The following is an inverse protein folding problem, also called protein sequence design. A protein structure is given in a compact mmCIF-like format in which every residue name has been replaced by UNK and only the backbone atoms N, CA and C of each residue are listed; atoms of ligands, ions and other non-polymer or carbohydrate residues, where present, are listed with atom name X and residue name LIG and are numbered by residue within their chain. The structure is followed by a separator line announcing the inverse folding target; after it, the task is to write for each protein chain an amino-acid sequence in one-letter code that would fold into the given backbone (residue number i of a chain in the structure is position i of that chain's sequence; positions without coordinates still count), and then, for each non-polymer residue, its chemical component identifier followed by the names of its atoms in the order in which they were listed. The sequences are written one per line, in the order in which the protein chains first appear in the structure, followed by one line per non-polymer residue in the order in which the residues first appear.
data_IF_654626424103
#
_entry.id   IF_654626424103
#
_cell.length_a   1.000
_cell.length_b   1.000
_cell.length_c   1.000
_cell.angle_alpha   90.00
_cell.angle_beta   90.00
_cell.angle_gamma   90.00
#
_symmetry.space_group_name_H-M   'P 1'
#
loop_
_entity.id
_entity.type
_entity.pdbx_description
1 polymer ?
#
# COMPACT_ATOMS: atom_id res chain seq x y z
N UNK A 1 -36.46 35.20 2.92
CA UNK A 1 -36.97 34.40 4.42
C UNK A 1 -35.94 34.81 5.40
N UNK A 2 -35.35 36.08 5.66
CA UNK A 2 -34.39 35.55 6.59
C UNK A 2 -34.89 36.60 7.61
N UNK A 3 -34.83 35.81 8.98
CA UNK A 3 -34.68 36.44 10.41
C UNK A 3 -35.12 35.45 11.41
N UNK A 4 -33.90 34.41 12.03
CA UNK A 4 -34.20 33.87 12.99
C UNK A 4 -32.44 33.46 13.66
N UNK A 5 -31.70 34.30 13.24
CA UNK A 5 -30.22 34.35 13.78
C UNK A 5 -29.57 35.46 14.89
N UNK A 6 -30.74 36.83 15.00
CA UNK A 6 -30.42 37.46 15.85
C UNK A 6 -31.22 37.58 17.15
N UNK A 7 -31.12 36.54 17.50
CA UNK A 7 -31.77 36.35 19.01
C UNK A 7 -31.60 35.90 20.16
N UNK A 8 -29.94 35.18 20.18
CA UNK A 8 -29.32 35.08 21.04
C UNK A 8 -28.37 35.61 21.90
N UNK A 9 -28.37 36.87 21.40
CA UNK A 9 -27.05 38.13 22.17
C UNK A 9 -27.61 39.11 23.42
N UNK A 10 -28.59 38.58 23.91
CA UNK A 10 -28.95 39.15 25.10
C UNK A 10 -29.22 38.58 26.62
N UNK A 11 -28.73 38.72 27.56
CA UNK A 11 -28.95 37.68 28.27
C UNK A 11 -28.47 36.39 28.82
N UNK A 12 -27.12 36.16 29.62
CA UNK A 12 -27.01 35.96 31.01
C UNK A 12 -25.65 36.10 31.29
N UNK A 13 -25.00 36.27 32.24
CA UNK A 13 -23.71 36.88 32.74
C UNK A 13 -22.81 35.56 32.94
N UNK A 14 -21.63 35.97 32.16
CA UNK A 14 -20.27 35.41 32.69
C UNK A 14 -20.36 34.22 33.51
N UNK A 15 -20.00 32.93 32.55
CA UNK A 15 -19.13 31.88 32.39
C UNK A 15 -19.24 30.73 31.74
N UNK A 16 -19.73 31.18 30.37
CA UNK A 16 -19.65 30.58 29.54
C UNK A 16 -18.60 30.52 28.08
N UNK A 17 -17.60 31.97 28.51
CA UNK A 17 -16.78 32.41 27.66
C UNK A 17 -15.36 31.56 27.43
N UNK A 18 -15.18 30.72 28.84
CA UNK A 18 -13.75 30.15 29.13
C UNK A 18 -13.60 28.80 28.42
N UNK A 19 -15.02 28.08 27.54
CA UNK A 19 -14.55 26.86 27.31
C UNK A 19 -13.95 27.00 25.77
N UNK A 20 -14.16 28.32 24.93
CA UNK A 20 -14.05 28.79 23.76
C UNK A 20 -12.63 29.03 22.89
N UNK A 21 -11.95 29.56 24.05
CA UNK A 21 -10.46 29.98 24.21
C UNK A 21 -9.69 28.34 24.00
N UNK A 22 -10.10 27.35 25.09
CA UNK A 22 -9.49 26.03 25.05
C UNK A 22 -10.04 25.37 24.09
N UNK A 23 -10.91 25.24 23.33
CA UNK A 23 -11.04 24.66 21.81
C UNK A 23 -10.10 25.20 20.81
N UNK A 24 -9.76 26.38 20.92
CA UNK A 24 -9.02 27.04 19.92
C UNK A 24 -7.84 26.54 19.47
N UNK A 25 -7.27 26.56 21.13
CA UNK A 25 -5.91 26.16 21.31
C UNK A 25 -4.94 24.83 21.31
N UNK A 26 -6.39 24.07 21.51
CA UNK A 26 -6.12 22.19 21.37
C UNK A 26 -6.29 22.55 19.75
N UNK A 27 -6.27 23.28 18.62
CA UNK A 27 -6.45 22.99 17.63
C UNK A 27 -5.04 23.54 16.78
N UNK A 28 -4.00 23.97 17.67
CA UNK A 28 -2.97 24.59 17.23
C UNK A 28 -1.63 23.42 17.17
N UNK A 29 -2.27 22.36 17.72
CA UNK A 29 -1.37 20.96 18.23
C UNK A 29 -0.94 19.88 17.23
N UNK A 30 -2.23 20.03 15.81
CA UNK A 30 -1.43 19.03 14.84
C UNK A 30 -0.19 19.74 13.77
N UNK A 31 0.62 19.43 14.92
CA UNK A 31 2.11 19.30 14.03
C UNK A 31 1.89 18.71 12.61
N UNK A 32 1.21 19.20 11.37
CA UNK A 32 1.36 18.33 10.32
C UNK A 32 2.91 18.47 9.81
N UNK A 33 3.65 16.95 10.36
CA UNK A 33 4.68 16.52 10.36
C UNK A 33 5.62 16.28 8.94
N UNK A 34 5.86 17.53 8.49
CA UNK A 34 6.62 17.54 7.14
C UNK A 34 7.60 16.08 6.81
N UNK A 35 6.91 15.64 6.22
CA UNK A 35 7.09 13.80 5.72
C UNK A 35 8.44 14.25 4.86
N UNK A 36 9.44 13.55 5.76
CA UNK A 36 11.05 13.92 5.02
C UNK A 36 10.99 13.27 3.78
N UNK A 37 11.43 13.81 2.56
CA UNK A 37 10.98 13.85 0.86
C UNK A 37 12.14 12.31 0.82
N UNK A 38 13.03 12.74 1.37
CA UNK A 38 14.17 12.01 0.70
C UNK A 38 13.85 10.67 1.70
N UNK A 39 13.28 10.48 2.85
CA UNK A 39 13.16 9.33 3.28
C UNK A 39 12.00 8.55 2.72
N UNK A 40 11.24 8.99 2.28
CA UNK A 40 9.70 8.96 1.25
C UNK A 40 10.18 8.27 0.11
N UNK A 41 11.30 9.14 -1.17
CA UNK A 41 11.55 8.67 -1.80
C UNK A 41 12.56 7.18 -1.95
N UNK A 42 13.64 6.86 -1.05
CA UNK A 42 14.30 6.09 -0.68
C UNK A 42 13.41 4.80 -0.18
N UNK A 43 12.09 4.92 0.34
CA UNK A 43 11.13 3.73 0.98
C UNK A 43 10.37 3.00 -0.38
N UNK A 44 9.85 4.20 -1.44
CA UNK A 44 9.59 4.24 -2.62
C UNK A 44 10.74 3.21 -3.78
N UNK A 45 11.62 3.47 -3.79
CA UNK A 45 13.10 2.68 -4.85
C UNK A 45 12.94 1.14 -3.90
N UNK A 46 13.04 1.37 -2.42
CA UNK A 46 13.12 -0.05 -1.81
C UNK A 46 11.75 -0.73 -1.93
N UNK A 47 10.93 -0.32 -2.25
CA UNK A 47 10.00 -1.24 -2.45
C UNK A 47 9.36 -1.83 -3.62
N UNK A 48 10.37 -0.64 -4.60
CA UNK A 48 10.29 -1.25 -5.98
C UNK A 48 11.19 -2.14 -6.47
N UNK A 49 12.51 -2.28 -6.07
CA UNK A 49 13.27 -2.94 -6.01
C UNK A 49 12.84 -4.43 -5.38
N UNK A 50 12.21 -4.36 -4.20
CA UNK A 50 11.87 -5.68 -3.31
C UNK A 50 10.83 -6.49 -4.63
N UNK A 51 10.11 -5.64 -5.13
CA UNK A 51 8.90 -6.06 -6.18
C UNK A 51 9.18 -6.28 -7.49
N UNK A 52 10.13 -6.08 -7.90
CA UNK A 52 11.01 -6.74 -8.74
C UNK A 52 11.51 -7.37 -9.26
N UNK A 53 12.60 -7.81 -7.81
CA UNK A 53 13.10 -8.97 -7.74
C UNK A 53 12.28 -10.21 -6.91
N UNK A 54 11.04 -9.80 -6.78
CA UNK A 54 10.51 -10.89 -6.13
C UNK A 54 9.81 -11.36 -7.58
N UNK A 55 9.48 -10.62 -8.30
CA UNK A 55 8.29 -10.60 -9.19
C UNK A 55 9.32 -11.66 -10.20
N UNK A 56 10.32 -11.35 -10.41
CA UNK A 56 11.33 -11.79 -11.20
C UNK A 56 11.54 -13.21 -10.91
N UNK A 57 11.72 -13.64 -9.45
CA UNK A 57 12.20 -14.82 -8.46
C UNK A 57 10.90 -15.31 -8.49
N UNK A 58 9.91 -15.64 -8.45
CA UNK A 58 8.07 -16.08 -8.49
C UNK A 58 8.05 -16.82 -9.72
N UNK A 59 8.15 -15.46 -10.98
CA UNK A 59 7.15 -15.65 -12.23
C UNK A 59 8.68 -16.61 -13.32
N UNK A 60 9.68 -16.15 -13.06
CA UNK A 60 10.65 -16.57 -14.07
C UNK A 60 11.60 -18.07 -13.49
N UNK A 61 11.55 -17.74 -12.44
CA UNK A 61 12.48 -19.15 -11.83
C UNK A 61 11.31 -20.01 -10.97
N UNK A 62 10.64 -19.12 -10.18
CA UNK A 62 10.18 -20.70 -9.70
C UNK A 62 8.34 -21.32 -10.21
N UNK A 63 7.65 -20.39 -10.93
CA UNK A 63 6.33 -20.50 -11.78
C UNK A 63 7.00 -20.63 -13.42
N UNK A 64 8.38 -20.45 -13.59
CA UNK A 64 8.76 -20.65 -15.13
C UNK A 64 8.23 -22.29 -15.60
N UNK A 65 8.46 -23.07 -14.94
CA UNK A 65 7.93 -24.39 -15.49
C UNK A 65 6.27 -24.75 -15.71
N UNK A 66 5.55 -23.92 -14.92
CA UNK A 66 4.16 -24.32 -14.41
C UNK A 66 3.68 -23.64 -15.80
N UNK A 67 4.46 -22.07 -15.88
CA UNK A 67 3.73 -21.96 -17.32
C UNK A 67 4.06 -22.06 -18.49
N UNK A 68 5.05 -22.43 -18.60
CA UNK A 68 5.76 -23.86 -19.92
C UNK A 68 5.01 -24.72 -20.02
N UNK A 69 4.15 -25.83 -18.90
CA UNK A 69 3.45 -27.02 -18.76
C UNK A 69 2.28 -26.55 -19.54
N UNK A 70 1.59 -25.13 -18.52
CA UNK A 70 0.51 -24.40 -19.31
C UNK A 70 0.39 -24.50 -20.78
N UNK A 71 1.15 -23.82 -21.00
CA UNK A 71 1.36 -23.43 -22.69
C UNK A 71 1.79 -24.82 -23.23
N UNK A 72 1.89 -25.61 -23.48
CA UNK A 72 1.83 -27.10 -23.75
C UNK A 72 1.04 -27.73 -23.86
N UNK A 73 -0.40 -27.82 -22.73
CA UNK A 73 -1.09 -27.85 -22.50
C UNK A 73 -2.50 -27.22 -23.37
N UNK A 74 -1.65 -26.10 -24.20
CA UNK A 74 -2.95 -25.27 -25.04
C UNK A 74 -3.40 -24.03 -24.25
N UNK A 75 -2.61 -23.65 -23.10
CA UNK A 75 -3.10 -22.36 -22.31
C UNK A 75 -2.53 -21.25 -23.25
N UNK A 76 -3.65 -20.43 -23.22
CA UNK A 76 -3.07 -19.33 -24.63
C UNK A 76 -3.26 -18.37 -23.91
N UNK A 77 -1.46 -18.02 -24.18
CA UNK A 77 -0.28 -17.37 -23.48
C UNK A 77 0.03 -16.06 -24.83
N UNK A 78 0.67 -14.76 -24.34
CA UNK A 78 1.13 -14.21 -25.49
C UNK A 78 2.39 -14.64 -26.10
N UNK A 79 2.65 -14.78 -27.06
CA UNK A 79 4.08 -15.27 -27.91
C UNK A 79 5.45 -14.58 -27.07
N UNK A 80 6.04 -15.03 -27.07
CA UNK A 80 7.32 -14.67 -26.32
C UNK A 80 7.92 -12.99 -26.54
N UNK A 81 7.88 -13.65 -27.63
CA UNK A 81 8.83 -12.66 -28.23
C UNK A 81 7.45 -10.90 -28.55
N UNK A 82 6.38 -10.77 -28.38
CA UNK A 82 5.01 -10.15 -28.30
C UNK A 82 5.29 -9.47 -27.23
N UNK A 83 5.91 -10.32 -25.97
CA UNK A 83 6.00 -10.61 -24.45
C UNK A 83 7.30 -9.26 -23.97
N UNK A 84 8.03 -9.65 -24.49
CA UNK A 84 9.12 -8.97 -24.19
C UNK A 84 8.89 -7.55 -24.80
N UNK A 85 8.24 -7.36 -25.97
CA UNK A 85 8.33 -5.58 -26.53
C UNK A 85 6.92 -4.82 -25.00
N UNK A 86 6.36 -5.46 -24.40
CA UNK A 86 5.10 -5.06 -23.26
C UNK A 86 6.04 -4.99 -21.90
N UNK A 87 6.86 -5.63 -21.88
CA UNK A 87 7.79 -5.58 -20.16
C UNK A 87 7.63 -4.24 -19.96
N UNK A 88 7.82 -3.09 -20.33
CA UNK A 88 7.70 -1.57 -20.12
C UNK A 88 6.59 -1.56 -19.17
N UNK A 89 5.41 -2.09 -19.67
CA UNK A 89 3.85 -2.25 -18.92
C UNK A 89 4.12 -2.90 -17.56
N UNK A 90 5.21 -3.55 -17.37
CA UNK A 90 5.31 -4.09 -15.86
C UNK A 90 5.90 -3.60 -14.71
N UNK A 91 7.41 -2.88 -15.84
CA UNK A 91 7.74 -1.69 -15.02
C UNK A 91 7.02 -0.41 -14.34
N UNK A 92 6.29 -0.19 -15.58
CA UNK A 92 5.14 1.04 -15.19
C UNK A 92 5.08 0.79 -14.13
N UNK A 93 3.75 -0.38 -14.10
CA UNK A 93 2.50 -0.78 -12.80
C UNK A 93 3.81 -0.89 -11.92
N UNK A 94 4.71 -2.11 -11.67
CA UNK A 94 5.60 -1.74 -10.21
C UNK A 94 6.17 -0.35 -9.83
N UNK A 95 6.41 0.40 -10.74
CA UNK A 95 6.85 1.79 -9.97
C UNK A 95 5.31 2.35 -9.50
N UNK A 96 4.10 2.49 -10.44
CA UNK A 96 2.84 3.04 -9.42
C UNK A 96 2.67 2.37 -8.66
N UNK A 97 2.70 0.89 -8.48
CA UNK A 97 2.33 0.30 -6.86
C UNK A 97 3.26 0.35 -6.10
N UNK A 98 4.30 0.61 -6.12
CA UNK A 98 5.22 1.10 -5.07
C UNK A 98 4.95 2.44 -4.75
N UNK A 99 4.76 3.49 -5.47
CA UNK A 99 4.75 5.21 -5.41
C UNK A 99 3.58 4.83 -4.21
N UNK A 100 2.17 4.46 -4.89
CA UNK A 100 1.18 4.48 -4.39
C UNK A 100 1.38 3.82 -2.57
N UNK A 101 1.67 2.36 -2.51
CA UNK A 101 1.50 1.43 -1.51
C UNK A 101 2.83 2.03 -0.50
N UNK A 102 3.53 2.88 -0.95
CA UNK A 102 4.78 3.71 0.66
C UNK A 102 3.61 4.91 0.81
N UNK A 103 2.78 5.78 -0.28
CA UNK A 103 2.65 6.82 -0.38
C UNK A 103 0.92 6.42 1.32
N UNK A 104 0.54 5.22 1.11
CA UNK A 104 -0.86 4.80 1.86
C UNK A 104 -0.17 4.40 2.88
N UNK A 105 1.08 4.11 3.28
CA UNK A 105 1.60 3.33 4.28
C UNK A 105 1.87 4.69 5.30
N UNK A 106 2.47 5.64 4.46
CA UNK A 106 2.90 6.85 4.73
C UNK A 106 1.98 7.63 5.81
N UNK A 107 0.91 7.68 5.00
CA UNK A 107 -0.29 8.70 5.52
C UNK A 107 -1.38 7.44 6.67
N UNK A 108 -1.24 6.42 6.90
CA UNK A 108 -1.52 5.56 7.86
C UNK A 108 -0.39 5.07 8.92
N UNK A 109 0.49 5.59 8.47
CA UNK A 109 1.55 5.20 9.96
C UNK A 109 1.20 5.48 11.28
N UNK A 110 1.16 4.77 11.98
CA UNK A 110 1.33 5.05 13.63
C UNK A 110 2.27 4.65 14.60
N UNK A 111 2.31 5.74 16.00
CA UNK A 111 3.29 5.94 16.58
C UNK A 111 3.34 4.72 17.43
N UNK A 112 3.82 3.47 16.76
CA UNK A 112 3.50 1.92 17.17
C UNK A 112 4.90 1.20 16.79
N UNK A 113 6.00 -0.23 17.32
CA UNK A 113 6.48 -0.45 16.74
C UNK A 113 6.58 -1.41 15.11
N UNK A 114 7.97 -0.33 15.07
CA UNK A 114 7.71 -0.58 13.18
C UNK A 114 7.36 -1.95 12.38
N UNK A 115 8.30 -2.66 13.17
CA UNK A 115 8.37 -4.04 12.85
C UNK A 115 6.77 -4.85 12.44
N UNK A 116 5.98 -4.65 14.16
CA UNK A 116 4.45 -5.04 13.53
C UNK A 116 3.54 -3.91 12.48
N UNK A 117 3.88 -3.06 12.58
CA UNK A 117 3.34 -2.67 11.20
C UNK A 117 3.86 -2.70 9.75
N UNK A 118 4.56 -2.72 9.63
CA UNK A 118 4.85 -3.22 8.34
C UNK A 118 3.97 -4.40 7.93
N UNK A 119 4.46 -5.29 9.28
CA UNK A 119 3.84 -7.02 8.76
C UNK A 119 2.38 -7.06 8.50
N UNK A 120 1.55 -6.11 9.65
CA UNK A 120 0.02 -5.77 9.31
C UNK A 120 -0.42 -5.21 7.92
N UNK A 121 0.21 -4.09 7.81
CA UNK A 121 0.21 -3.32 6.37
C UNK A 121 0.62 -4.42 5.35
N UNK A 122 1.06 -4.89 5.49
CA UNK A 122 1.53 -6.33 4.21
C UNK A 122 0.69 -6.94 4.30
N UNK A 123 0.27 -7.89 4.88
CA UNK A 123 -1.04 -8.58 5.02
C UNK A 123 -2.08 -7.84 4.23
N UNK A 124 -2.55 -6.61 5.10
CA UNK A 124 -3.70 -5.80 4.68
C UNK A 124 -3.76 -5.06 3.28
N UNK A 125 -2.86 -5.13 2.66
CA UNK A 125 -2.35 -4.99 1.33
C UNK A 125 -2.72 -6.42 0.70
N UNK A 126 -2.17 -7.23 1.03
CA UNK A 126 -2.42 -8.85 0.33
C UNK A 126 -3.53 -8.66 -0.26
N UNK A 127 -4.52 -8.46 1.10
CA UNK A 127 -6.09 -9.06 1.07
C UNK A 127 -7.09 -8.20 0.68
N UNK A 128 -6.68 -6.69 0.21
CA UNK A 128 -7.02 -5.96 -0.38
C UNK A 128 -6.88 -6.05 -2.10
N UNK A 129 -5.15 -6.38 -2.58
CA UNK A 129 -4.80 -6.37 -4.23
C UNK A 129 -4.78 -7.72 -4.85
N UNK A 130 -4.55 -8.29 -3.55
CA UNK A 130 -3.49 -9.95 -4.31
C UNK A 130 -4.85 -10.61 -4.15
N UNK A 131 -5.27 -10.62 -3.53
CA UNK A 131 -6.27 -12.25 -2.90
C UNK A 131 -7.49 -11.71 -4.34
N UNK A 132 -8.19 -10.51 -4.22
CA UNK A 132 -9.05 -10.01 -5.01
C UNK A 132 -8.79 -10.36 -6.47
N UNK A 133 -7.91 -10.23 -7.04
CA UNK A 133 -7.19 -10.11 -8.17
C UNK A 133 -7.02 -11.82 -8.47
N UNK A 134 -6.14 -12.54 -7.74
CA UNK A 134 -5.81 -14.09 -8.35
C UNK A 134 -7.14 -14.45 -7.88
N UNK A 135 -8.38 -14.47 -7.25
CA UNK A 135 -9.64 -14.86 -6.83
C UNK A 135 -10.35 -14.59 -8.07
N UNK A 136 -10.01 -13.78 -8.91
CA UNK A 136 -10.54 -12.97 -10.16
C UNK A 136 -10.48 -13.24 -11.49
N UNK A 137 -9.28 -13.41 -11.25
CA UNK A 137 -8.14 -14.58 -12.53
C UNK A 137 -8.54 -15.73 -12.64
N UNK A 138 -8.56 -16.38 -11.20
CA UNK A 138 -9.04 -17.97 -11.32
C UNK A 138 -10.51 -17.94 -11.65
N UNK A 139 -11.84 -17.37 -11.95
CA UNK A 139 -13.02 -17.57 -12.12
C UNK A 139 -12.75 -17.43 -13.84
N UNK A 140 -12.12 -16.18 -14.01
CA UNK A 140 -12.27 -16.29 -15.43
C UNK A 140 -11.49 -16.74 -16.79
N UNK A 141 -10.24 -16.90 -15.95
CA UNK A 141 -9.19 -18.00 -16.44
C UNK A 141 -9.17 -19.53 -16.47
N UNK A 142 -9.12 -20.67 -17.01
CA UNK A 142 -9.24 -21.83 -16.65
C UNK A 142 -7.51 -22.53 -15.81
N UNK A 143 -7.35 -21.82 -14.76
CA UNK A 143 -6.07 -21.31 -14.19
C UNK A 143 -6.73 -22.99 -13.43
N UNK A 144 -5.25 -23.57 -12.64
CA UNK A 144 -5.10 -24.83 -11.70
C UNK A 144 -5.12 -23.92 -10.55
N UNK A 145 -5.61 -24.27 -9.79
CA UNK A 145 -5.86 -24.01 -8.23
C UNK A 145 -4.16 -23.65 -7.36
N UNK A 146 -3.69 -24.55 -7.58
CA UNK A 146 -2.14 -24.43 -7.31
C UNK A 146 -1.58 -23.17 -7.50
N UNK A 147 -2.03 -23.22 -8.74
CA UNK A 147 -1.22 -21.94 -9.33
C UNK A 147 -1.55 -20.40 -8.42
N UNK A 148 -2.52 -20.22 -8.47
CA UNK A 148 -3.59 -19.01 -7.96
C UNK A 148 -3.08 -19.42 -6.21
N UNK A 149 -2.65 -20.52 -5.52
CA UNK A 149 -2.91 -20.23 -4.26
C UNK A 149 -0.73 -19.72 -4.23
N UNK A 150 0.05 -19.99 -4.87
CA UNK A 150 1.53 -19.77 -5.24
C UNK A 150 1.27 -18.17 -5.44
N UNK A 151 0.21 -18.01 -6.60
CA UNK A 151 0.38 -16.39 -6.29
C UNK A 151 0.06 -15.59 -4.99
N UNK A 152 -0.98 -16.15 -4.44
CA UNK A 152 -1.46 -16.13 -3.77
C UNK A 152 -0.43 -15.32 -2.21
N UNK A 153 0.65 -16.71 -1.95
CA UNK A 153 1.58 -16.90 -1.39
C UNK A 153 2.39 -15.98 -1.21
N UNK A 154 2.96 -15.74 -2.61
CA UNK A 154 4.15 -15.26 -3.30
C UNK A 154 3.90 -13.75 -2.96
N UNK A 155 2.68 -12.94 -3.37
CA UNK A 155 2.13 -11.68 -2.98
C UNK A 155 2.14 -11.21 -1.66
N UNK A 156 1.68 -12.12 -0.74
CA UNK A 156 2.18 -12.38 0.88
C UNK A 156 3.49 -12.23 1.34
N UNK A 157 3.88 -13.35 1.00
CA UNK A 157 5.32 -12.63 1.24
C UNK A 157 6.54 -10.93 1.07
N UNK A 158 6.43 -11.52 -0.45
CA UNK A 158 6.34 -9.45 -1.17
C UNK A 158 6.34 -8.42 -0.29
N UNK A 159 5.02 -8.18 -0.12
CA UNK A 159 4.20 -7.48 0.51
C UNK A 159 4.65 -6.75 1.37
N UNK A 160 4.70 -7.86 2.55
CA UNK A 160 5.24 -8.19 4.29
C UNK A 160 6.68 -7.32 3.93
N UNK A 161 7.39 -7.90 2.83
CA UNK A 161 9.09 -7.81 2.70
C UNK A 161 8.59 -5.94 2.12
N UNK A 162 8.23 -5.26 1.23
CA UNK A 162 7.74 -4.00 1.43
C UNK A 162 7.06 -2.84 2.29
N UNK A 163 5.98 -3.74 3.19
CA UNK A 163 5.90 -3.10 4.07
C UNK A 163 7.00 -3.13 5.37
N UNK A 164 8.01 -4.03 5.94
CA UNK A 164 8.86 -3.99 6.42
C UNK A 164 10.02 -3.03 5.97
N UNK A 165 10.04 -3.26 4.68
CA UNK A 165 11.32 -1.86 4.12
C UNK A 165 10.61 -0.43 4.60
N UNK A 166 9.02 -0.12 3.92
CA UNK A 166 8.89 0.72 3.93
C UNK A 166 8.82 1.23 5.98
N UNK A 167 8.38 0.25 6.52
CA UNK A 167 8.38 1.06 8.33
C UNK A 167 9.70 1.36 8.63
N UNK A 168 10.88 -0.08 8.50
CA UNK A 168 12.03 0.35 8.80
C UNK A 168 12.48 2.11 8.23
N UNK A 169 12.26 2.52 7.06
CA UNK A 169 13.03 3.88 6.22
C UNK A 169 12.00 5.30 7.05
N UNK A 170 11.17 4.57 6.69
CA UNK A 170 10.09 5.41 7.18
C UNK A 170 9.64 6.10 9.01
N UNK A 171 10.01 4.87 9.76
CA UNK A 171 10.21 4.64 10.87
C UNK A 171 10.73 6.45 11.91
N UNK A 172 10.23 6.51 12.86
CA UNK A 172 10.65 7.83 13.53
C UNK A 172 12.38 7.48 13.96
N UNK A 173 13.16 8.87 14.06
CA UNK A 173 14.34 9.17 14.85
C UNK A 173 13.72 7.96 16.33
N UNK A 174 14.03 6.66 16.96
CA UNK A 174 14.10 6.71 18.68
C UNK A 174 14.83 7.76 18.91
N UNK A 175 14.05 8.66 20.28
CA UNK A 175 15.22 9.42 20.92
C UNK A 175 15.64 9.03 21.91
N UNK A 176 17.06 8.86 21.83
CA UNK A 176 17.75 8.29 22.55
C UNK A 176 17.39 9.41 24.11
#
# INVERSE_FOLDING_TARGET
MGAAVLGCLYSVKGSWCSGLSHVTLAREGVREETMDTKKLIGAIVAAFVILFIAGFLVHSVWLGTTYRQMRDAGFSFRPEEAMRHKLWGVWVSDALYSILFVWVYAKGKEEKPWVGQGIRYGILMTLFTVVPSALNDYVVYNLPHTLVLHWIVAGLITLILMGLAAAAILKKPSAA
#
